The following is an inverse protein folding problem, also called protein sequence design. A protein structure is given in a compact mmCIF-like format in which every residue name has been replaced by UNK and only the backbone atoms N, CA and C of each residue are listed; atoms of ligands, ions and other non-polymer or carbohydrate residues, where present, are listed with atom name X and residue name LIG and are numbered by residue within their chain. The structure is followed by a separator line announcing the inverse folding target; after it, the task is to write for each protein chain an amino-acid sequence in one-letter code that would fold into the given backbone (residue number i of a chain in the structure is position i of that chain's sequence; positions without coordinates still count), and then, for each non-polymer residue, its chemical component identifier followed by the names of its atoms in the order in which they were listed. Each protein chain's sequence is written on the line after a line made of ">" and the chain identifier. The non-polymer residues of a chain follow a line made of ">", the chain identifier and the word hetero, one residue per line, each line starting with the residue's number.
data_IF_447051086163
#
_entry.id   IF_447051086163
#
_cell.length_a   1.000
_cell.length_b   1.000
_cell.length_c   1.000
_cell.angle_alpha   90.00
_cell.angle_beta   90.00
_cell.angle_gamma   90.00
#
_symmetry.space_group_name_H-M   'P 1'
#
loop_
_entity.id
_entity.type
_entity.pdbx_description
1 polymer ?
#
# COMPACT_ATOMS: atom_id res chain seq x y z
N UNK A 1 9.36 -26.83 1.03
CA UNK A 1 10.08 -25.16 1.21
C UNK A 1 10.06 -25.04 2.85
N UNK A 2 10.86 -24.52 3.23
CA UNK A 2 10.41 -24.08 4.79
C UNK A 2 10.07 -22.70 4.72
N UNK A 3 8.94 -22.49 5.55
CA UNK A 3 8.21 -21.24 5.56
C UNK A 3 9.24 -20.19 6.04
N UNK A 4 9.34 -18.81 5.43
CA UNK A 4 10.68 -18.17 6.59
C UNK A 4 9.79 -17.29 8.01
N UNK A 5 10.04 -17.88 9.54
CA UNK A 5 9.84 -17.86 10.40
C UNK A 5 10.86 -17.31 11.25
N UNK A 6 10.49 -15.98 11.60
CA UNK A 6 11.39 -15.17 12.54
C UNK A 6 11.01 -15.19 13.85
N UNK A 7 11.60 -15.25 14.90
CA UNK A 7 11.65 -15.09 16.52
C UNK A 7 11.94 -13.61 16.75
N UNK A 8 10.79 -13.27 17.10
CA UNK A 8 10.88 -11.70 17.83
C UNK A 8 10.59 -12.11 19.57
N UNK A 9 11.28 -11.84 19.94
CA UNK A 9 11.39 -12.24 21.38
C UNK A 9 11.18 -13.62 21.55
N UNK A 10 9.73 -13.83 22.40
CA UNK A 10 9.28 -15.15 22.97
C UNK A 10 8.10 -15.82 21.80
N UNK A 11 8.24 -14.68 20.49
CA UNK A 11 6.71 -15.61 19.51
C UNK A 11 7.25 -15.71 17.99
N UNK A 12 7.39 -16.46 18.15
CA UNK A 12 7.64 -17.13 16.51
C UNK A 12 6.57 -16.23 15.50
N UNK A 13 7.27 -15.99 14.07
CA UNK A 13 5.98 -15.52 13.55
C UNK A 13 6.34 -15.82 11.99
N UNK A 14 5.54 -16.62 11.63
CA UNK A 14 5.47 -16.96 10.53
C UNK A 14 4.86 -15.73 9.47
N UNK A 15 6.52 -15.73 8.36
CA UNK A 15 6.15 -14.32 7.67
C UNK A 15 5.49 -14.00 6.70
N UNK A 16 5.19 -15.56 5.88
CA UNK A 16 4.60 -16.04 4.52
C UNK A 16 3.17 -15.61 4.91
N UNK A 17 2.95 -16.61 6.10
CA UNK A 17 1.49 -16.23 6.27
C UNK A 17 0.83 -15.22 6.67
N UNK A 18 1.43 -14.19 7.50
CA UNK A 18 1.38 -12.93 8.16
C UNK A 18 1.52 -11.71 6.87
N UNK A 19 2.29 -12.21 5.73
CA UNK A 19 2.43 -11.38 4.63
C UNK A 19 1.11 -11.47 3.72
N UNK A 20 0.86 -12.87 3.38
CA UNK A 20 -0.67 -13.24 2.71
C UNK A 20 -2.15 -12.48 3.52
N UNK A 21 -1.64 -12.66 4.60
CA UNK A 21 -2.99 -12.37 5.43
C UNK A 21 -2.94 -10.61 5.17
N UNK A 22 -2.02 -10.16 5.21
CA UNK A 22 -2.16 -8.36 5.37
C UNK A 22 -1.36 -7.87 3.46
N UNK A 23 -1.63 -8.84 2.61
CA UNK A 23 -1.20 -8.51 0.99
C UNK A 23 -2.11 -7.53 1.02
N UNK A 24 -3.10 -6.79 0.92
CA UNK A 24 -3.81 -5.81 0.66
C UNK A 24 -4.35 -4.71 1.85
N UNK A 25 -3.43 -4.87 2.73
CA UNK A 25 -3.70 -3.87 3.79
C UNK A 25 -2.25 -2.94 3.32
N UNK A 26 -2.04 -1.56 3.68
CA UNK A 26 -1.47 -0.74 3.34
C UNK A 26 -1.13 -0.70 4.89
N UNK A 27 0.19 -1.10 5.13
CA UNK A 27 0.52 -1.11 6.68
C UNK A 27 2.19 -0.53 6.73
N UNK A 28 2.95 0.03 7.78
CA UNK A 28 3.96 0.41 8.51
C UNK A 28 4.49 -0.42 9.58
N UNK A 29 5.90 -0.59 9.49
CA UNK A 29 6.73 -1.42 10.81
C UNK A 29 7.41 -0.23 11.31
N UNK A 30 7.67 0.13 12.50
CA UNK A 30 8.36 0.80 13.55
C UNK A 30 9.07 -0.07 14.09
N UNK A 31 10.62 0.36 14.68
CA UNK A 31 11.47 -0.46 15.55
C UNK A 31 11.38 0.83 16.76
N UNK A 32 11.48 0.56 17.90
CA UNK A 32 11.98 1.45 18.90
C UNK A 32 12.24 0.95 19.99
N UNK A 33 12.83 -0.08 20.54
CA UNK A 33 12.68 -1.03 21.29
C UNK A 33 11.53 -2.24 21.90
N UNK A 34 11.11 -1.98 20.15
CA UNK A 34 9.91 -3.12 20.24
C UNK A 34 9.52 -3.13 18.71
N UNK A 35 9.12 -3.72 18.53
CA UNK A 35 8.34 -3.65 17.10
C UNK A 35 6.43 -3.65 17.13
N UNK A 36 6.21 -2.16 16.56
CA UNK A 36 4.73 -2.01 16.03
C UNK A 36 4.84 -2.16 14.29
N UNK A 37 3.12 -2.70 14.59
CA UNK A 37 3.07 -2.83 13.60
C UNK A 37 1.37 -1.79 13.06
N UNK A 38 1.00 -1.08 12.28
CA UNK A 38 0.35 -0.28 12.11
C UNK A 38 -0.29 -0.20 10.75
N UNK A 39 -1.18 0.05 10.49
CA UNK A 39 -2.17 0.55 9.42
C UNK A 39 -1.67 2.05 8.79
N UNK A 40 -1.45 2.23 7.98
CA UNK A 40 -1.49 3.52 7.23
C UNK A 40 -2.38 4.89 7.77
N UNK A 41 -3.44 4.22 8.45
CA UNK A 41 -4.83 5.26 9.32
C UNK A 41 -4.04 5.21 10.03
N UNK A 42 -2.78 4.56 10.97
CA UNK A 42 -2.71 4.61 12.24
C UNK A 42 -3.15 3.89 13.33
N UNK A 43 -4.31 2.76 12.74
CA UNK A 43 -4.60 1.51 13.73
C UNK A 43 -3.78 0.72 13.90
N UNK A 44 -3.32 0.31 15.22
CA UNK A 44 -2.63 -0.72 15.69
C UNK A 44 -3.01 -2.07 14.91
N UNK A 45 -2.28 -3.40 14.73
CA UNK A 45 -2.37 -4.23 13.98
C UNK A 45 -1.95 -5.49 14.98
N UNK A 46 -0.49 -5.25 15.58
CA UNK A 46 0.11 -5.90 16.50
C UNK A 46 1.63 -4.77 17.16
N UNK A 47 1.81 -5.37 18.11
CA UNK A 47 2.87 -4.80 18.71
C UNK A 47 3.79 -6.02 19.82
N UNK A 48 5.02 -6.35 19.64
CA UNK A 48 6.03 -6.53 19.93
C UNK A 48 7.18 -6.11 20.70
N UNK A 49 7.17 -6.44 22.37
CA UNK A 49 8.32 -6.17 22.99
C UNK A 49 9.61 -6.91 22.98
N UNK A 50 10.36 -6.66 23.21
CA UNK A 50 11.69 -7.49 23.56
C UNK A 50 12.37 -8.21 22.23
N UNK A 51 12.03 -7.62 21.35
CA UNK A 51 12.51 -7.77 19.83
C UNK A 51 13.63 -7.42 19.45
N UNK A 52 15.03 -8.19 18.99
CA UNK A 52 16.51 -8.12 19.09
C UNK A 52 16.31 -7.08 17.82
N UNK A 53 16.77 -5.72 17.26
CA UNK A 53 16.82 -5.28 16.27
C UNK A 53 17.00 -6.24 14.80
N UNK A 54 17.98 -7.20 14.71
CA UNK A 54 18.05 -8.10 13.89
C UNK A 54 17.32 -8.24 13.91
N UNK A 55 16.24 -9.17 14.23
CA UNK A 55 14.44 -9.84 14.15
C UNK A 55 13.67 -9.17 13.61
N UNK A 56 13.44 -8.06 14.22
CA UNK A 56 12.82 -6.56 13.39
C UNK A 56 13.11 -6.87 12.13
N UNK A 57 14.46 -6.64 11.37
CA UNK A 57 15.11 -6.56 9.95
C UNK A 57 14.52 -7.62 9.49
N UNK A 58 14.60 -8.79 9.68
CA UNK A 58 14.32 -9.89 9.13
C UNK A 58 12.96 -9.94 9.02
N UNK A 59 11.77 -9.74 10.17
CA UNK A 59 10.94 -9.63 10.05
C UNK A 59 10.39 -8.32 8.88
N UNK A 60 10.57 -7.36 8.86
CA UNK A 60 10.14 -6.71 7.91
C UNK A 60 10.41 -7.24 6.13
N UNK A 61 11.97 -7.79 6.43
CA UNK A 61 11.85 -8.68 5.05
C UNK A 61 11.50 -9.36 4.44
N UNK A 62 11.20 -10.33 5.33
CA UNK A 62 10.19 -11.41 5.68
C UNK A 62 8.26 -11.40 5.43
N UNK A 63 8.35 -9.69 5.82
CA UNK A 63 6.53 -9.21 5.02
C UNK A 63 7.19 -7.84 3.56
N UNK A 64 8.08 -8.31 3.34
CA UNK A 64 8.47 -7.66 2.34
C UNK A 64 8.31 -6.00 2.21
N UNK A 65 8.64 -5.43 3.32
CA UNK A 65 8.61 -3.99 3.60
C UNK A 65 9.90 -3.10 2.86
N UNK A 66 9.39 -2.19 2.72
CA UNK A 66 10.96 -1.17 1.80
C UNK A 66 11.08 0.19 3.41
N UNK A 67 12.32 0.07 3.68
CA UNK A 67 12.78 1.18 4.57
C UNK A 67 12.37 2.70 3.95
N UNK A 68 12.16 3.17 5.05
CA UNK A 68 11.84 4.46 5.00
C UNK A 68 13.04 5.56 4.68
N UNK A 69 13.88 5.31 3.99
CA UNK A 69 14.85 6.26 3.36
C UNK A 69 16.03 6.79 4.28
N UNK A 70 15.84 7.51 5.56
CA UNK A 70 16.65 7.88 6.34
C UNK A 70 16.88 7.56 7.24
N UNK A 71 15.35 6.63 7.85
CA UNK A 71 14.91 5.65 9.12
C UNK A 71 14.97 4.57 9.28
N UNK A 72 15.95 4.31 9.98
CA UNK A 72 16.78 2.54 9.55
C UNK A 72 15.65 1.71 9.99
N UNK A 73 14.91 2.57 10.99
CA UNK A 73 13.72 1.51 12.19
C UNK A 73 12.55 1.88 11.83
N UNK A 74 12.39 2.32 10.13
CA UNK A 74 10.99 2.39 9.62
C UNK A 74 10.78 1.14 8.51
N UNK A 75 9.98 0.69 8.24
CA UNK A 75 9.43 0.25 7.19
C UNK A 75 8.20 0.21 6.15
N UNK A 76 7.77 0.31 5.30
CA UNK A 76 6.75 0.34 4.95
C UNK A 76 6.34 -0.75 3.53
N UNK A 77 4.65 -0.92 3.42
CA UNK A 77 4.18 -1.56 2.70
C UNK A 77 3.24 -0.41 2.18
N UNK A 78 3.73 -0.09 0.76
CA UNK A 78 3.12 0.51 -0.01
C UNK A 78 2.46 -0.07 -1.37
N UNK A 79 1.24 0.61 -1.00
CA UNK A 79 0.06 0.08 -2.22
C UNK A 79 -0.05 0.93 -3.27
N UNK A 80 0.19 1.03 -4.24
CA UNK A 80 -0.95 1.98 -5.62
C UNK A 80 -2.46 2.21 -5.00
N UNK A 81 -2.29 3.26 -4.38
CA UNK A 81 -3.83 3.53 -4.40
C UNK A 81 -4.33 4.94 -5.47
N UNK A 82 -5.60 4.94 -5.92
CA UNK A 82 -6.05 5.91 -6.34
C UNK A 82 -7.37 6.86 -5.78
N UNK A 83 -6.98 7.91 -5.90
CA UNK A 83 -8.26 8.63 -5.36
C UNK A 83 -8.78 9.59 -6.61
N UNK A 84 -10.10 10.24 -6.26
CA UNK A 84 -10.55 10.71 -7.66
C UNK A 84 -11.64 11.26 -6.72
N UNK A 85 -11.56 12.66 -7.32
CA UNK A 85 -12.30 13.76 -6.92
C UNK A 85 -13.70 13.64 -8.12
N UNK A 86 -14.68 13.88 -7.74
CA UNK A 86 -15.65 13.15 -8.87
C UNK A 86 -16.35 14.72 -8.92
N UNK A 87 -16.91 15.30 -9.97
CA UNK A 87 -17.36 16.27 -10.27
C UNK A 87 -18.51 16.04 -10.97
N UNK A 88 -19.19 14.84 -10.87
CA UNK A 88 -20.30 14.18 -11.58
C UNK A 88 -20.65 14.04 -13.20
N UNK A 89 -19.43 14.01 -14.06
CA UNK A 89 -19.19 14.09 -15.03
C UNK A 89 -19.27 12.51 -15.56
N UNK A 90 -19.92 13.00 -16.88
CA UNK A 90 -19.66 11.10 -17.70
C UNK A 90 -18.08 10.62 -17.83
N UNK A 91 -16.65 11.57 -17.99
CA UNK A 91 -16.03 11.40 -17.12
C UNK A 91 -15.53 10.87 -16.32
N UNK A 92 -15.69 11.48 -15.35
CA UNK A 92 -15.46 10.91 -13.68
C UNK A 92 -16.13 9.17 -13.61
N UNK A 93 -17.51 9.02 -13.90
CA UNK A 93 -17.78 7.61 -13.98
C UNK A 93 -17.05 6.46 -14.34
N UNK A 94 -16.59 7.28 -15.75
CA UNK A 94 -15.79 6.08 -16.99
C UNK A 94 -14.45 5.75 -16.01
N UNK A 95 -14.05 6.59 -15.53
CA UNK A 95 -12.01 6.46 -14.42
C UNK A 95 -12.97 5.87 -13.76
N UNK A 96 -14.10 6.13 -12.50
CA UNK A 96 -14.54 5.23 -11.58
C UNK A 96 -14.40 3.50 -12.08
N UNK A 97 -15.29 3.21 -13.06
CA UNK A 97 -15.83 1.96 -13.42
C UNK A 97 -14.55 1.37 -14.06
N UNK A 98 -13.23 1.93 -14.68
CA UNK A 98 -12.44 1.39 -14.86
C UNK A 98 -11.15 0.91 -13.43
N UNK A 99 -11.21 1.47 -13.02
CA UNK A 99 -10.92 1.85 -11.60
C UNK A 99 -11.72 0.19 -10.51
N UNK A 100 -12.95 0.58 -10.60
CA UNK A 100 -13.35 -1.09 -9.83
C UNK A 100 -13.42 -1.72 -10.75
N UNK A 101 -13.50 -2.31 -11.97
CA UNK A 101 -12.81 -3.05 -13.33
C UNK A 101 -11.70 -3.88 -12.86
N UNK A 102 -10.86 -2.82 -12.41
CA UNK A 102 -9.21 -3.40 -12.32
C UNK A 102 -8.84 -3.75 -10.76
N UNK A 103 -9.78 -4.05 -10.06
CA UNK A 103 -10.03 -4.00 -8.49
C UNK A 103 -8.67 -3.06 -7.73
N UNK A 104 -8.41 -2.05 -8.20
CA UNK A 104 -6.97 -1.45 -7.45
C UNK A 104 -8.28 -0.75 -6.25
N UNK A 105 -7.35 -0.91 -5.24
CA UNK A 105 -7.77 -0.09 -4.07
C UNK A 105 -8.10 1.46 -4.29
N UNK A 106 -8.92 2.04 -4.17
CA UNK A 106 -9.29 3.54 -4.44
C UNK A 106 -10.69 4.55 -3.53
N UNK A 107 -9.71 5.46 -3.56
CA UNK A 107 -10.93 6.77 -2.57
C UNK A 107 -11.83 7.29 -4.06
N UNK A 108 -13.05 8.09 -3.46
CA UNK A 108 -14.12 8.50 -4.22
C UNK A 108 -14.59 9.75 -3.31
N UNK A 109 -13.88 10.60 -3.24
CA UNK A 109 -14.40 12.33 -2.85
C UNK A 109 -15.56 12.51 -3.99
N UNK A 110 -17.11 12.95 -4.08
CA UNK A 110 -18.04 12.89 -4.43
C UNK A 110 -17.90 14.36 -4.56
N UNK A 111 -19.33 15.54 -5.15
CA UNK A 111 -19.55 16.64 -5.27
C UNK A 111 -18.11 17.70 -5.24
N UNK A 112 -17.16 17.62 -6.01
CA UNK A 112 -16.50 18.49 -6.63
C UNK A 112 -16.35 18.84 -7.54
N UNK A 113 -15.94 20.73 -7.70
CA UNK A 113 -16.15 21.26 -8.79
C UNK A 113 -15.68 21.04 -9.75
N UNK A 114 -14.29 20.19 -9.85
CA UNK A 114 -13.21 19.48 -11.05
C UNK A 114 -13.11 17.98 -11.09
N UNK A 115 -12.72 17.40 -12.22
CA UNK A 115 -12.16 16.20 -12.03
C UNK A 115 -10.65 15.65 -12.06
N UNK A 116 -10.48 15.23 -10.60
CA UNK A 116 -9.01 15.20 -9.86
C UNK A 116 -8.76 13.85 -9.89
N UNK A 117 -7.76 13.38 -10.91
CA UNK A 117 -7.42 11.86 -10.51
C UNK A 117 -5.80 12.16 -9.49
N UNK A 118 -5.91 11.72 -8.39
CA UNK A 118 -4.65 11.58 -7.31
C UNK A 118 -3.90 10.26 -7.68
N UNK A 119 -2.75 10.14 -8.23
CA UNK A 119 -1.92 8.98 -8.33
C UNK A 119 -0.84 9.20 -7.73
N UNK A 120 0.10 8.33 -7.38
CA UNK A 120 1.87 7.92 -6.68
C UNK A 120 2.28 9.32 -6.99
N UNK A 121 2.33 9.53 -8.87
CA UNK A 121 3.25 11.13 -9.16
C UNK A 121 2.64 12.20 -9.07
N UNK A 122 1.40 12.09 -8.21
CA UNK A 122 0.83 13.53 -8.41
C UNK A 122 -0.66 14.02 -8.46
N UNK A 123 -1.14 14.84 -8.57
CA UNK A 123 -2.76 15.28 -8.89
C UNK A 123 -2.76 15.35 -10.89
N UNK A 124 -3.84 14.87 -11.06
CA UNK A 124 -3.64 14.95 -12.68
C UNK A 124 -5.47 15.27 -12.56
N UNK A 125 -5.76 16.55 -13.34
CA UNK A 125 -6.58 17.43 -13.07
C UNK A 125 -6.94 18.40 -15.01
N UNK A 126 -8.46 18.09 -14.97
CA UNK A 126 -8.65 18.91 -16.42
C UNK A 126 -8.69 20.22 -16.10
N UNK A 127 -8.16 20.78 -17.81
CA UNK A 127 -7.85 19.88 -18.66
C UNK A 127 -6.91 20.05 -19.05
N UNK A 128 -5.68 19.71 -18.36
CA UNK A 128 -4.70 19.28 -18.64
C UNK A 128 -4.23 18.04 -18.84
N UNK A 129 -5.19 17.46 -18.69
CA UNK A 129 -4.96 16.21 -18.69
C UNK A 129 -6.70 15.00 -19.55
N UNK A 130 -5.68 14.68 -20.54
CA UNK A 130 -7.78 13.92 -21.21
C UNK A 130 -7.79 12.93 -20.64
N UNK A 131 -9.06 12.53 -20.61
CA UNK A 131 -9.63 11.52 -19.32
C UNK A 131 -9.19 10.27 -20.14
N UNK A 132 -8.48 9.91 -21.65
CA UNK A 132 -7.33 8.55 -21.90
C UNK A 132 -5.77 8.98 -21.33
N UNK A 133 -5.49 9.63 -21.06
CA UNK A 133 -4.47 10.00 -20.45
C UNK A 133 -4.60 9.35 -18.90
N UNK A 134 -5.72 9.74 -18.05
CA UNK A 134 -6.02 9.50 -16.50
C UNK A 134 -6.22 8.11 -16.70
N UNK A 135 -7.08 7.19 -17.68
CA UNK A 135 -7.16 5.72 -18.01
C UNK A 135 -5.70 5.24 -17.69
N UNK A 136 -4.82 5.49 -18.93
CA UNK A 136 -3.78 5.03 -18.77
C UNK A 136 -2.85 5.00 -17.80
N UNK A 137 -2.95 6.06 -16.58
CA UNK A 137 -2.27 6.06 -15.72
C UNK A 137 -3.09 5.25 -14.07
N UNK A 138 -4.34 4.96 -14.58
CA UNK A 138 -5.17 3.48 -13.85
C UNK A 138 -4.81 1.97 -14.52
N UNK A 139 -4.29 2.44 -15.58
CA UNK A 139 -4.10 0.91 -16.07
C UNK A 139 -2.94 0.53 -15.47
N UNK A 140 -1.58 1.77 -15.47
CA UNK A 140 0.00 1.45 -14.78
C UNK A 140 -0.39 1.26 -13.76
N UNK A 141 -1.39 2.16 -12.82
CA UNK A 141 -1.18 1.51 -11.69
C UNK A 141 -1.50 0.74 -11.13
N UNK A 142 -2.71 -0.04 -12.19
CA UNK A 142 -3.13 -1.61 -11.69
C UNK A 142 -2.24 -2.55 -12.34
N UNK A 143 -0.95 -2.25 -13.20
CA UNK A 143 -0.02 -3.70 -13.66
C UNK A 143 0.72 -2.95 -12.73
N UNK A 144 1.26 -2.30 -11.88
CA UNK A 144 2.15 -2.17 -10.52
C UNK A 144 1.31 -2.56 -9.18
N UNK A 145 -0.20 -2.50 -9.04
CA UNK A 145 -0.31 -3.40 -7.82
C UNK A 145 -0.53 -4.44 -8.26
N UNK A 146 -0.65 -5.05 -9.49
CA UNK A 146 -0.71 -6.93 -9.48
C UNK A 146 0.53 -7.24 -9.54
N UNK A 147 1.73 -6.60 -9.76
CA UNK A 147 2.96 -6.68 -9.37
C UNK A 147 3.30 -6.71 -8.02
N UNK A 148 2.71 -5.84 -7.29
CA UNK A 148 3.07 -6.11 -5.88
C UNK A 148 2.21 -7.16 -5.18
N UNK A 149 1.29 -7.37 -5.97
CA UNK A 149 0.37 -8.82 -5.61
C UNK A 149 0.94 -10.01 -5.98
N UNK A 150 1.87 -9.84 -6.72
CA UNK A 150 2.86 -11.58 -7.53
C UNK A 150 4.03 -11.48 -7.48
N UNK A 151 4.87 -10.19 -7.54
CA UNK A 151 6.02 -10.12 -7.17
C UNK A 151 6.41 -10.31 -5.92
N UNK A 152 6.29 -11.31 -5.20
CA UNK A 152 7.19 -11.58 -3.71
C UNK A 152 7.25 -12.83 -4.23
N UNK A 153 8.28 -13.84 -3.99
CA UNK A 153 8.69 -14.69 -3.67
C UNK A 153 8.54 -15.49 -2.46
#
# INVERSE_FOLDING_TARGET
>A
MRGSSVLCGNVVINTENLRDSLKKQEYYMYYEDKVTINTNSGRLLFKLSNVPYESAVKLAEGLGLKGGGNYPTYWSKWNPSLSLDHDGSADADLLWMEMLKLGIPHKIHRGKEKLVLYADQGAHDMPMWSTEAMLKIIRDNAERYQEQLTSTP
#
